data_IF_503007498968
#
_entry.id   IF_503007498968
#
_cell.length_a   1.000
_cell.length_b   1.000
_cell.length_c   1.000
_cell.angle_alpha   90.00
_cell.angle_beta   90.00
_cell.angle_gamma   90.00
#
_symmetry.space_group_name_H-M   'P 1'
#
loop_
_entity.id
_entity.type
_entity.pdbx_description
1 polymer ?
#
# COMPACT_ATOMS: atom_id res chain seq x y z
N UNK A 1 24.28 -5.86 -6.27
CA UNK A 1 24.05 -4.74 -5.24
C UNK A 1 24.56 -4.00 -4.27
N UNK A 2 25.27 -5.44 -3.15
CA UNK A 2 26.32 -4.83 -2.09
C UNK A 2 28.10 -4.08 -2.69
N UNK A 3 28.30 -4.17 -3.72
CA UNK A 3 29.51 -4.11 -4.39
C UNK A 3 29.24 -2.58 -4.69
N UNK A 4 27.95 -2.44 -5.24
CA UNK A 4 27.37 -1.19 -5.87
C UNK A 4 27.66 -0.11 -4.57
N UNK A 5 27.32 -0.16 -3.42
CA UNK A 5 27.19 0.25 -2.20
C UNK A 5 28.85 0.66 -1.65
N UNK A 6 29.58 -0.55 -1.14
CA UNK A 6 31.27 -0.59 -1.43
C UNK A 6 31.79 0.35 -2.58
N UNK A 7 31.40 0.61 -3.76
CA UNK A 7 31.68 1.53 -4.62
C UNK A 7 31.33 2.86 -4.79
N UNK A 8 30.50 2.65 -3.91
CA UNK A 8 30.10 4.49 -3.43
C UNK A 8 28.79 4.72 -4.12
N UNK A 9 28.25 4.15 -5.48
CA UNK A 9 27.38 3.82 -6.16
C UNK A 9 26.11 4.51 -5.91
N UNK A 10 25.69 3.76 -5.13
CA UNK A 10 24.45 3.97 -4.35
C UNK A 10 24.46 4.10 -2.37
N UNK A 11 23.64 4.55 -1.93
CA UNK A 11 23.68 4.60 -0.60
C UNK A 11 23.07 3.46 0.84
N UNK A 12 21.45 3.26 -0.12
CA UNK A 12 20.81 2.16 0.47
C UNK A 12 20.43 0.82 -0.39
N UNK A 13 19.92 -0.10 0.15
CA UNK A 13 19.27 -1.21 -1.32
C UNK A 13 17.71 -1.59 -0.71
N UNK A 14 16.90 -1.16 -1.69
CA UNK A 14 15.22 -1.50 -0.99
C UNK A 14 15.18 -3.10 -2.09
N UNK A 15 14.54 -3.54 -1.30
CA UNK A 15 13.02 -5.01 -1.90
C UNK A 15 11.34 -4.23 -2.65
N UNK A 16 11.19 -4.95 -3.56
CA UNK A 16 9.51 -4.59 -3.89
C UNK A 16 9.26 -5.72 -4.23
N UNK A 17 8.07 -6.08 -3.79
CA UNK A 17 7.28 -7.24 -4.05
C UNK A 17 7.81 -8.51 -3.64
N UNK A 18 9.07 -8.47 -2.13
CA UNK A 18 9.39 -10.01 -2.30
C UNK A 18 8.42 -10.57 -1.17
N UNK A 19 8.72 -12.04 -0.92
CA UNK A 19 7.92 -12.23 0.38
C UNK A 19 9.38 -12.43 1.83
N UNK A 20 8.30 -12.85 2.57
CA UNK A 20 9.17 -12.60 4.18
C UNK A 20 10.87 -13.46 4.18
N UNK A 21 10.37 -14.69 2.83
CA UNK A 21 12.00 -15.65 2.53
C UNK A 21 13.18 -14.63 2.21
N UNK A 22 12.38 -14.20 0.87
CA UNK A 22 13.26 -13.70 0.20
C UNK A 22 13.96 -12.55 0.87
N UNK A 23 13.16 -11.56 1.77
CA UNK A 23 13.29 -10.39 2.48
C UNK A 23 14.54 -11.02 3.47
N UNK A 24 14.09 -11.48 4.56
CA UNK A 24 15.43 -12.84 5.11
C UNK A 24 16.37 -12.57 4.89
N UNK A 25 16.65 -13.62 3.45
CA UNK A 25 17.64 -14.35 2.84
C UNK A 25 18.83 -13.11 2.47
N UNK A 26 18.30 -11.68 1.68
CA UNK A 26 18.39 -10.88 1.17
C UNK A 26 19.17 -9.89 2.19
N UNK A 27 18.69 -9.86 4.07
CA UNK A 27 19.15 -8.95 4.76
C UNK A 27 20.39 -9.50 5.38
N UNK A 28 20.16 -10.91 5.16
CA UNK A 28 21.48 -11.65 5.88
C UNK A 28 22.75 -11.28 5.12
N UNK A 29 22.64 -11.29 3.62
CA UNK A 29 24.24 -11.07 2.54
C UNK A 29 24.24 -9.67 2.98
N UNK A 30 23.34 -8.46 3.22
CA UNK A 30 23.54 -6.32 3.46
C UNK A 30 22.18 -6.41 3.50
N UNK A 31 22.48 -5.57 4.69
CA UNK A 31 21.25 -4.48 5.17
C UNK A 31 20.41 -4.41 4.13
N UNK A 32 19.00 -4.80 4.49
CA UNK A 32 17.79 -4.03 3.50
C UNK A 32 17.46 -2.66 4.16
N UNK A 33 17.04 -1.71 3.55
CA UNK A 33 16.69 -0.33 4.12
C UNK A 33 15.42 -0.64 4.14
N UNK A 34 14.59 -0.73 3.21
CA UNK A 34 13.00 -0.44 2.86
C UNK A 34 12.53 -1.89 1.98
N UNK A 35 11.23 -2.49 2.15
CA UNK A 35 10.73 -2.66 1.42
C UNK A 35 9.50 -2.00 0.88
N UNK A 36 9.09 -2.16 -0.78
CA UNK A 36 8.18 -1.21 -1.39
C UNK A 36 7.06 -2.43 -1.52
N UNK A 37 5.75 -2.33 -1.01
CA UNK A 37 4.50 -3.07 -0.83
C UNK A 37 3.55 -1.97 -1.32
N UNK A 38 2.04 -2.80 -1.61
CA UNK A 38 1.21 -2.30 -1.84
C UNK A 38 0.30 -2.12 -0.56
N UNK A 39 0.16 -1.18 0.17
CA UNK A 39 -0.48 -0.50 1.84
C UNK A 39 -1.60 0.35 1.47
N UNK A 40 -2.41 0.40 1.73
CA UNK A 40 -3.81 0.70 2.15
C UNK A 40 -5.03 0.19 2.66
N UNK A 41 -5.63 1.06 3.00
CA UNK A 41 -7.17 0.81 3.74
C UNK A 41 -8.02 -0.56 2.65
N UNK A 42 -7.77 -0.28 1.31
CA UNK A 42 -7.92 -1.63 0.82
C UNK A 42 -6.73 -2.25 0.47
N UNK A 43 -5.60 -2.53 0.96
CA UNK A 43 -5.28 -3.44 0.67
C UNK A 43 -4.18 -3.67 2.06
N UNK A 44 -4.64 -4.71 2.58
CA UNK A 44 -3.94 -5.31 3.72
C UNK A 44 -2.55 -6.58 4.12
N UNK A 45 -2.85 -7.00 2.98
CA UNK A 45 -2.01 -8.56 2.45
C UNK A 45 -0.72 -8.84 3.37
N UNK A 46 0.11 -7.57 3.01
CA UNK A 46 1.54 -7.34 3.36
C UNK A 46 1.46 -7.49 5.23
N UNK A 47 0.10 -7.48 6.07
CA UNK A 47 0.41 -7.31 7.21
C UNK A 47 -0.01 -8.28 8.12
N UNK A 48 0.08 -10.02 7.49
CA UNK A 48 0.49 -11.14 7.88
C UNK A 48 1.78 -11.38 7.64
N UNK A 49 2.63 -11.01 6.85
CA UNK A 49 4.08 -11.77 7.15
C UNK A 49 4.88 -11.06 6.90
N UNK A 50 4.56 -9.61 5.80
CA UNK A 50 6.08 -8.90 4.98
C UNK A 50 5.92 -7.76 6.36
N UNK A 51 5.18 -6.83 7.22
CA UNK A 51 4.54 -5.82 7.75
C UNK A 51 5.56 -6.88 9.28
N UNK A 52 5.47 -7.59 9.77
CA UNK A 52 6.31 -8.14 11.34
C UNK A 52 7.73 -8.72 10.68
N UNK A 53 8.06 -9.29 9.30
CA UNK A 53 9.09 -9.56 8.86
C UNK A 53 10.35 -8.30 8.79
N UNK A 54 9.39 -7.29 8.41
CA UNK A 54 9.98 -5.94 8.45
C UNK A 54 10.08 -4.96 9.63
N UNK A 55 9.41 -5.18 10.64
CA UNK A 55 9.57 -4.73 11.47
C UNK A 55 10.45 -5.62 12.55
N UNK A 56 11.12 -6.47 12.78
CA UNK A 56 11.81 -7.43 12.79
C UNK A 56 12.99 -7.64 12.87
N UNK A 57 13.09 -7.17 11.18
CA UNK A 57 14.59 -6.74 10.94
C UNK A 57 14.54 -5.10 11.19
N UNK A 58 14.00 -4.21 11.48
CA UNK A 58 14.50 -3.00 11.18
C UNK A 58 14.47 -2.28 10.26
N UNK A 59 13.30 -2.97 9.08
CA UNK A 59 13.42 -2.31 7.84
C UNK A 59 11.98 -0.87 7.47
N UNK A 60 12.40 -0.39 6.71
CA UNK A 60 11.29 0.46 6.67
C UNK A 60 10.05 0.10 5.54
N UNK A 61 9.18 0.49 5.34
CA UNK A 61 8.16 0.23 4.55
C UNK A 61 7.54 1.26 3.75
N UNK A 62 8.13 1.25 2.15
CA UNK A 62 7.12 2.04 1.06
C UNK A 62 6.07 1.57 1.10
N UNK A 63 5.05 2.51 1.28
CA UNK A 63 3.53 2.13 0.34
C UNK A 63 3.36 2.45 -0.70
N UNK A 64 2.84 1.62 -1.87
CA UNK A 64 2.61 2.46 -2.89
C UNK A 64 1.36 2.11 -3.14
N UNK A 65 0.63 2.64 -4.13
CA UNK A 65 -0.67 3.23 -4.19
C UNK A 65 -1.80 3.18 -2.84
N UNK A 66 -1.47 4.13 -1.96
CA UNK A 66 -1.99 4.42 -0.81
C UNK A 66 -3.31 4.47 -0.76
N UNK A 67 -3.59 4.92 -2.09
CA UNK A 67 -5.17 5.67 -2.26
C UNK A 67 -5.86 4.31 -2.97
N UNK A 68 -5.40 3.32 -2.97
CA UNK A 68 -6.29 2.05 -3.51
C UNK A 68 -6.87 2.63 -5.42
N UNK A 69 -5.80 2.88 -5.67
CA UNK A 69 -5.32 3.03 -7.30
C UNK A 69 -6.34 3.85 -7.76
N UNK A 70 -7.03 5.05 -6.85
CA UNK A 70 -7.50 6.33 -7.28
C UNK A 70 -9.14 5.85 -6.55
N UNK A 71 -8.98 4.64 -5.99
CA UNK A 71 -10.55 4.41 -5.28
C UNK A 71 -11.03 4.86 -3.98
N UNK A 72 -9.72 5.19 -3.05
CA UNK A 72 -10.04 5.94 -1.84
C UNK A 72 -9.73 7.81 -1.63
N UNK A 73 -9.53 7.80 -2.98
CA UNK A 73 -9.52 9.62 -3.31
C UNK A 73 -10.59 9.98 -4.50
N UNK A 74 -11.47 8.74 -4.67
CA UNK A 74 -12.02 8.88 -6.28
C UNK A 74 -13.34 10.21 -6.01
N UNK A 75 -13.53 10.27 -6.94
CA UNK A 75 -15.30 11.55 -7.00
C UNK A 75 -16.15 9.99 -7.02
N UNK A 76 -17.29 10.50 -6.77
CA UNK A 76 -18.59 9.29 -7.05
C UNK A 76 -18.33 8.92 -7.97
N UNK A 77 -18.36 10.03 -9.26
CA UNK A 77 -18.13 9.56 -10.71
C UNK A 77 -16.98 9.03 -11.11
N UNK A 78 -15.84 8.52 -10.28
CA UNK A 78 -14.69 8.07 -11.07
C UNK A 78 -14.90 7.17 -12.34
N UNK A 79 -15.69 6.07 -10.96
CA UNK A 79 -16.06 4.64 -12.20
C UNK A 79 -16.77 5.02 -14.00
N UNK A 80 -17.40 5.92 -13.62
CA UNK A 80 -18.53 6.66 -14.80
C UNK A 80 -17.33 7.08 -15.75
N UNK A 81 -16.15 7.89 -15.18
CA UNK A 81 -15.27 8.32 -15.95
C UNK A 81 -13.88 7.58 -16.50
N UNK A 82 -13.73 6.30 -16.15
CA UNK A 82 -13.06 5.42 -16.76
C UNK A 82 -13.02 4.72 -18.13
N UNK A 83 -12.12 4.92 -19.20
CA UNK A 83 -12.49 4.00 -20.15
C UNK A 83 -12.33 3.24 -20.39
N UNK A 84 -12.78 1.95 -21.10
CA UNK A 84 -13.21 0.55 -21.52
C UNK A 84 -11.54 0.28 -21.59
N UNK A 85 -10.55 0.99 -21.49
CA UNK A 85 -9.42 0.32 -21.85
C UNK A 85 -8.65 0.80 -20.77
N UNK A 86 -9.07 1.13 -19.79
CA UNK A 86 -8.38 1.59 -18.26
C UNK A 86 -8.41 0.43 -17.77
N UNK A 87 -6.93 0.31 -17.47
CA UNK A 87 -6.23 -1.39 -16.63
C UNK A 87 -6.68 -1.35 -15.21
N UNK A 88 -7.81 -0.85 -14.47
CA UNK A 88 -8.68 -1.28 -13.72
C UNK A 88 -9.71 -1.59 -14.09
N UNK A 89 -10.10 -1.33 -15.19
CA UNK A 89 -11.59 -1.88 -15.41
C UNK A 89 -11.35 -3.60 -16.27
N UNK A 90 -10.32 -3.60 -16.57
CA UNK A 90 -9.34 -5.10 -17.63
C UNK A 90 -9.13 -6.17 -16.52
N UNK A 91 -8.48 -5.45 -15.37
CA UNK A 91 -7.42 -6.41 -14.87
C UNK A 91 -7.65 -6.31 -13.50
N UNK A 92 -8.16 -5.10 -12.94
CA UNK A 92 -8.46 -5.40 -11.45
C UNK A 92 -9.56 -6.12 -10.73
N UNK A 93 -9.88 -7.27 -10.21
CA UNK A 93 -10.83 -7.72 -9.79
C UNK A 93 -11.68 -7.22 -8.25
N UNK A 94 -10.85 -6.18 -7.61
CA UNK A 94 -12.16 -5.11 -7.32
C UNK A 94 -12.60 -4.34 -7.78
N UNK A 95 -12.38 -3.90 -9.31
CA UNK A 95 -12.84 -3.32 -10.08
C UNK A 95 -14.39 -3.77 -11.46
N UNK A 96 -14.13 -5.13 -10.47
CA UNK A 96 -15.77 -5.87 -11.80
C UNK A 96 -16.72 -5.08 -10.83
N UNK A 97 -18.10 -5.52 -11.70
CA UNK A 97 -19.47 -4.61 -11.45
C UNK A 97 -19.71 -5.08 -10.23
N UNK A 98 -19.54 -6.19 -9.83
CA UNK A 98 -19.77 -7.11 -8.42
C UNK A 98 -19.73 -6.68 -6.99
N UNK A 99 -18.30 -6.63 -7.04
CA UNK A 99 -17.13 -6.23 -6.24
C UNK A 99 -17.17 -5.06 -6.03
N UNK A 100 -17.15 -4.15 -7.08
CA UNK A 100 -17.54 -2.74 -7.25
C UNK A 100 -18.52 -2.05 -6.39
N UNK A 101 -19.42 -2.24 -6.61
CA UNK A 101 -21.08 -2.13 -5.40
C UNK A 101 -20.54 -2.60 -4.17
N UNK A 102 -19.80 -3.65 -3.97
CA UNK A 102 -19.82 -4.00 -2.70
C UNK A 102 -18.56 -2.99 -1.91
N UNK A 103 -17.93 -2.54 -2.74
CA UNK A 103 -16.62 -1.62 -2.26
C UNK A 103 -16.81 0.05 -2.37
N UNK A 104 -17.97 0.46 -3.08
CA UNK A 104 -19.00 1.49 -2.92
C UNK A 104 -19.32 1.79 -1.80
N UNK A 105 -19.87 0.99 -0.50
CA UNK A 105 -20.46 1.20 0.88
C UNK A 105 -18.82 1.49 1.16
N UNK A 106 -17.92 0.82 1.25
CA UNK A 106 -16.88 1.12 1.97
C UNK A 106 -16.10 2.56 1.49
N UNK A 107 -16.42 3.34 0.77
CA UNK A 107 -16.11 4.69 -0.07
C UNK A 107 -17.23 5.67 0.49
N UNK A 108 -18.33 5.07 0.18
CA UNK A 108 -19.03 5.97 1.35
C UNK A 108 -18.89 6.34 2.47
N UNK A 109 -18.43 4.96 3.34
CA UNK A 109 -18.29 5.29 5.09
C UNK A 109 -17.26 6.19 5.04
N UNK A 110 -16.07 6.02 3.92
CA UNK A 110 -14.63 6.78 4.05
C UNK A 110 -14.88 8.06 3.53
N UNK A 111 -16.40 8.65 3.51
CA UNK A 111 -16.41 10.18 2.59
C UNK A 111 -17.23 10.70 3.91
N UNK A 112 -18.11 9.78 4.77
CA UNK A 112 -18.60 10.29 6.00
C UNK A 112 -17.60 10.82 6.81
N UNK A 113 -16.72 9.53 7.17
CA UNK A 113 -15.39 10.06 8.08
C UNK A 113 -14.98 11.15 8.28
N UNK A 114 -14.30 11.45 6.28
CA UNK A 114 -13.83 12.28 6.22
C UNK A 114 -14.20 13.60 6.37
N UNK A 115 -14.95 13.33 5.99
CA UNK A 115 -16.46 15.20 6.64
C UNK A 115 -16.44 15.36 7.78
N UNK A 116 -16.76 14.36 8.82
CA UNK A 116 -16.82 14.16 9.93
C UNK A 116 -15.14 15.29 10.68
N UNK A 117 -13.90 14.63 10.04
CA UNK A 117 -12.81 14.43 10.64
C UNK A 117 -12.19 16.42 9.52
N UNK A 118 -13.31 16.81 8.53
CA UNK A 118 -12.91 18.24 7.85
C UNK A 118 -11.60 18.01 6.90
N UNK A 119 -11.74 16.68 6.75
CA UNK A 119 -10.60 16.62 5.51
C UNK A 119 -11.08 15.66 4.27
N UNK A 120 -10.24 15.37 3.27
CA UNK A 120 -10.63 14.43 1.78
C UNK A 120 -10.07 12.83 2.10
N UNK A 121 -11.33 12.10 1.61
CA UNK A 121 -11.21 11.05 2.06
C UNK A 121 -9.57 10.32 1.54
N UNK A 122 -8.83 11.08 0.50
CA UNK A 122 -7.48 10.58 0.41
C UNK A 122 -6.51 11.32 1.34
N UNK A 123 -6.96 12.27 2.08
CA UNK A 123 -6.07 12.99 3.22
C UNK A 123 -6.01 11.66 4.66
N UNK A 124 -7.45 11.65 4.43
CA UNK A 124 -7.82 10.51 5.90
C UNK A 124 -7.53 9.21 5.46
N UNK A 125 -7.49 8.37 4.40
CA UNK A 125 -6.31 7.43 3.96
C UNK A 125 -5.13 7.53 4.04
N UNK A 126 -4.63 8.51 4.02
CA UNK A 126 -2.90 8.58 3.88
C UNK A 126 -2.82 8.94 5.01
N UNK A 127 -3.75 9.47 6.09
CA UNK A 127 -3.26 9.78 7.62
C UNK A 127 -3.59 8.59 8.37
N UNK A 128 -4.27 8.15 8.31
CA UNK A 128 -4.43 6.50 8.13
C UNK A 128 -3.21 5.60 8.35
N UNK A 129 -2.71 5.65 6.91
CA UNK A 129 -1.09 4.76 6.75
C UNK A 129 -0.19 5.28 7.09
N UNK A 130 -0.13 6.66 7.37
CA UNK A 130 1.10 7.02 8.25
C UNK A 130 0.85 6.61 9.91
N UNK A 131 -0.29 6.85 10.25
CA UNK A 131 -0.54 6.27 11.69
C UNK A 131 -0.29 4.77 12.20
N UNK A 132 0.03 4.01 10.57
CA UNK A 132 0.42 2.61 11.21
C UNK A 132 1.86 2.09 11.99
N UNK A 133 2.52 3.34 11.39
CA UNK A 133 4.21 3.62 12.35
C UNK A 133 5.03 4.30 12.20
N UNK A 134 5.87 4.76 12.73
CA UNK A 134 7.35 5.73 12.12
C UNK A 134 8.06 5.05 11.34
N UNK A 135 7.81 3.84 10.82
CA UNK A 135 8.31 2.83 9.56
C UNK A 135 7.82 2.76 8.38
N UNK A 136 6.58 3.60 8.42
CA UNK A 136 6.05 3.91 6.84
C UNK A 136 5.72 4.92 6.49
N UNK A 137 6.40 4.57 5.20
CA UNK A 137 6.42 6.22 4.10
C UNK A 137 5.52 5.78 3.09
N UNK A 138 3.94 6.52 3.22
CA UNK A 138 3.56 6.11 1.81
C UNK A 138 4.08 7.58 0.12
N UNK A 139 3.86 7.02 -0.52
CA UNK A 139 4.46 7.29 -2.14
C UNK A 139 3.41 7.72 -2.59
N UNK A 140 2.37 8.55 -2.32
CA UNK A 140 1.24 9.01 -3.27
C UNK A 140 1.83 9.47 -4.43
N UNK A 141 1.46 9.35 -5.38
CA UNK A 141 1.85 10.00 -6.93
C UNK A 141 0.94 10.53 -7.65
N UNK A 142 0.95 11.88 -8.29
CA UNK A 142 0.17 12.91 -8.95
C UNK A 142 0.73 13.52 -9.96
N UNK A 143 0.32 13.62 -10.78
CA UNK A 143 0.36 15.03 -11.88
C UNK A 143 0.02 16.29 -12.10
N UNK A 144 -0.91 15.95 -10.77
CA UNK A 144 -1.30 17.97 -10.66
C UNK A 144 -1.11 18.40 -8.91
N UNK A 145 -0.78 19.79 -9.56
CA UNK A 145 -0.31 20.75 -8.06
C UNK A 145 -1.01 20.81 -7.19
N UNK A 146 -2.58 20.53 -7.50
CA UNK A 146 -3.75 20.40 -6.37
C UNK A 146 -3.74 19.36 -5.36
N UNK A 147 -3.40 17.89 -6.01
CA UNK A 147 -3.52 16.77 -5.94
C UNK A 147 -2.43 16.73 -4.86
N UNK A 148 -0.68 17.12 -5.58
CA UNK A 148 0.17 17.27 -4.41
C UNK A 148 0.26 18.03 -2.85
N UNK A 149 -0.83 19.09 -3.14
CA UNK A 149 -0.92 20.27 -2.02
C UNK A 149 -1.80 19.13 -1.28
N UNK A 150 -2.86 18.30 -1.39
CA UNK A 150 -3.83 18.17 -1.08
C UNK A 150 -3.19 16.90 -0.45
N UNK A 151 -2.12 15.68 -0.74
CA UNK A 151 -1.50 14.45 -0.37
C UNK A 151 -0.63 15.17 1.14
N UNK A 152 -0.03 16.40 0.93
CA UNK A 152 0.86 17.18 1.76
C UNK A 152 -0.31 17.55 3.00
N UNK A 153 -1.54 17.84 2.79
CA UNK A 153 -2.26 18.57 3.48
C UNK A 153 -3.13 16.93 4.76
N UNK A 154 -2.58 15.98 4.39
CA UNK A 154 -2.62 15.05 5.05
C UNK A 154 -1.70 14.60 6.34
N UNK A 155 -1.00 15.36 6.03
CA UNK A 155 0.30 15.41 7.53
C UNK A 155 -0.37 16.10 9.08
N UNK A 156 -0.91 17.09 8.79
CA UNK A 156 -1.96 18.03 9.35
C UNK A 156 -3.22 17.04 9.78
N UNK A 157 -3.52 15.78 9.10
CA UNK A 157 -4.43 15.23 9.70
C UNK A 157 -3.95 14.11 10.88
N UNK A 158 -4.77 14.68 11.97
CA UNK A 158 -4.45 14.00 13.36
C UNK A 158 -5.49 12.90 13.56
N UNK A 159 -5.32 11.61 13.85
CA UNK A 159 -6.26 10.68 14.20
C UNK A 159 -6.30 10.66 15.62
N UNK A 160 -7.71 10.80 16.32
CA UNK A 160 -7.51 10.09 17.89
C UNK A 160 -7.80 8.19 17.30
N UNK A 161 -7.28 7.47 19.01
CA UNK A 161 -7.62 6.38 19.07
C UNK A 161 -8.60 6.00 18.65
N UNK A 162 -9.71 6.59 19.20
CA UNK A 162 -11.03 5.84 18.68
C UNK A 162 -11.09 6.39 16.96
N UNK A 163 -11.34 7.34 16.37
CA UNK A 163 -10.89 7.83 15.09
C UNK A 163 -10.47 6.40 14.51
N UNK A 164 -9.53 5.84 14.67
CA UNK A 164 -8.65 4.78 14.37
C UNK A 164 -9.54 3.59 14.28
N UNK A 165 -9.57 3.57 15.49
CA UNK A 165 -10.60 1.73 15.98
C UNK A 165 -11.85 2.05 14.93
N UNK A 166 -12.84 3.34 14.72
CA UNK A 166 -13.76 3.25 13.28
C UNK A 166 -13.29 3.02 11.96
N UNK A 167 -12.32 3.74 11.78
CA UNK A 167 -11.60 3.48 10.29
C UNK A 167 -11.51 1.53 10.57
N UNK A 168 -10.61 1.17 11.48
CA UNK A 168 -9.90 -0.17 11.12
C UNK A 168 -11.50 -1.34 11.34
N UNK A 169 -12.76 -1.30 12.17
CA UNK A 169 -13.75 -1.97 11.74
C UNK A 169 -14.14 -2.21 10.43
N UNK A 170 -14.24 -0.88 9.86
CA UNK A 170 -14.77 -0.73 8.41
C UNK A 170 -13.97 -0.73 7.54
N UNK A 171 -12.82 -0.98 7.79
CA UNK A 171 -11.73 -1.13 6.47
C UNK A 171 -10.35 -2.20 6.85
N UNK A 172 -11.61 -2.79 8.09
CA UNK A 172 -10.50 -4.96 8.18
C UNK A 172 -9.99 -5.41 6.74
N UNK A 173 -9.14 -6.36 6.98
CA UNK A 173 -8.27 -6.82 5.84
C UNK A 173 -8.84 -7.66 4.64
N UNK A 174 -10.75 -8.44 5.46
CA UNK A 174 -10.89 -8.89 4.44
C UNK A 174 -12.41 -8.00 3.88
N UNK A 175 -12.52 -6.57 4.42
CA UNK A 175 -13.38 -5.27 3.81
C UNK A 175 -13.91 -5.61 2.20
N UNK A 176 -12.79 -5.30 1.69
CA UNK A 176 -12.51 -5.14 0.58
C UNK A 176 -13.15 -6.06 -0.22
N UNK A 177 -14.33 -6.23 -1.55
CA UNK A 177 -14.39 -7.28 -1.93
C UNK A 177 -13.56 -7.16 -3.36
N UNK A 178 -13.12 -8.70 -3.64
CA UNK A 178 -11.84 -8.98 -4.99
C UNK A 178 -10.83 -8.88 -4.47
N UNK A 179 -9.82 -9.79 -4.83
CA UNK A 179 -8.62 -9.57 -4.70
C UNK A 179 -7.78 -8.61 -5.44
N UNK A 180 -6.43 -8.25 -4.69
CA UNK A 180 -5.55 -7.30 -5.18
C UNK A 180 -5.21 -7.40 -6.43
N UNK A 181 -4.74 -8.75 -6.75
CA UNK A 181 -4.75 -9.12 -8.10
C UNK A 181 -5.67 -10.30 -8.31
N UNK A 182 -5.97 -11.16 -9.79
CA UNK A 182 -6.60 -12.14 -9.69
C UNK A 182 -5.44 -13.40 -8.92
N UNK A 183 -6.57 -14.45 -8.34
CA UNK A 183 -5.85 -15.71 -7.64
C UNK A 183 -4.40 -15.97 -8.08
N UNK A 184 -4.32 -16.28 -10.07
CA UNK A 184 -3.11 -16.72 -10.65
C UNK A 184 -2.07 -16.08 -10.56
N UNK A 185 -2.35 -14.99 -9.76
CA UNK A 185 -1.02 -13.49 -10.15
C UNK A 185 -0.43 -12.82 -9.02
N UNK A 186 -0.98 -13.45 -7.72
CA UNK A 186 -0.81 -13.37 -6.73
C UNK A 186 1.11 -13.23 -6.06
N UNK A 187 2.15 -12.07 -6.91
CA UNK A 187 3.06 -12.43 -7.29
C UNK A 187 4.01 -13.01 -6.21
N UNK A 188 3.47 -11.97 -4.70
CA UNK A 188 4.69 -11.76 -4.30
C UNK A 188 5.31 -13.40 -3.15
N UNK A 189 4.18 -14.16 -2.87
CA UNK A 189 4.16 -15.43 -2.27
C UNK A 189 4.76 -16.19 -3.07
N UNK A 190 4.74 -16.23 -4.01
CA UNK A 190 5.85 -16.95 -5.11
C UNK A 190 6.85 -16.65 -5.59
N UNK A 191 7.78 -15.44 -5.08
CA UNK A 191 8.88 -14.26 -5.28
C UNK A 191 9.65 -15.14 -5.05
N UNK A 192 9.88 -16.62 -3.84
CA UNK A 192 11.17 -16.61 -3.85
C UNK A 192 12.25 -16.75 -4.75
N UNK A 193 13.41 -16.95 -3.91
CA UNK A 193 14.96 -17.14 -4.48
C UNK A 193 15.71 -17.84 -3.78
N UNK A 194 16.37 -18.66 -4.72
CA UNK A 194 17.52 -19.99 -4.55
C UNK A 194 17.85 -19.64 -3.21
N UNK A 195 18.37 -20.48 -2.72
CA UNK A 195 18.91 -20.19 -0.76
C UNK A 195 20.27 -20.35 -0.89
N UNK A 196 21.03 -19.27 0.16
CA UNK A 196 22.19 -18.79 0.43
C UNK A 196 22.75 -19.57 0.11
N UNK A 197 23.05 -21.24 0.11
CA UNK A 197 23.92 -22.21 0.36
C UNK A 197 23.89 -22.25 -1.48
N UNK A 198 23.02 -22.14 -2.37
CA UNK A 198 23.20 -22.21 -4.10
C UNK A 198 24.09 -21.02 -4.53
N UNK A 199 24.31 -20.13 -3.74
CA UNK A 199 25.42 -18.90 -3.97
C UNK A 199 26.85 -19.46 -4.29
N UNK A 200 27.10 -19.89 -5.77
CA UNK A 200 29.00 -19.56 -5.97
C UNK A 200 29.38 -18.04 -5.20
N UNK A 201 30.05 -17.74 -4.53
CA UNK A 201 30.55 -16.05 -4.37
C UNK A 201 32.20 -16.61 -5.51
#
# INVERSE_FOLDING_TARGET
MKKLIEEGKIKYIGLSEACASTIRRAHAVHPVTAVEFEWSLWSRDLEKDILPTCRELGIGIVAYSPLGRGFLSADAKLLESLSETDYRKLAQPRYQTENLQKNEKLFIALCQLATKKECTPGQLALAWLQHQGDDVVPIPGTTKLKNFEENVGSLQVKLSSEEIEEIEELFHADAAAGGRYYEAENMYLKSETPPLSSWKS
#
